data_IF_817939615958
#
_entry.id   IF_817939615958
#
_cell.length_a   1.000
_cell.length_b   1.000
_cell.length_c   1.000
_cell.angle_alpha   90.00
_cell.angle_beta   90.00
_cell.angle_gamma   90.00
#
_symmetry.space_group_name_H-M   'P 1'
#
loop_
_entity.id
_entity.type
_entity.pdbx_description
1 polymer ?
#
# COMPACT_ATOMS: atom_id res chain seq x y z
N UNK A 1 29.24 -13.25 3.36
CA UNK A 1 28.56 -13.28 4.07
C UNK A 1 27.31 -12.10 3.79
N UNK A 2 26.38 -11.94 2.46
CA UNK A 2 25.39 -10.96 2.73
C UNK A 2 24.09 -11.08 3.76
N UNK A 3 24.31 -9.76 4.61
CA UNK A 3 22.84 -9.65 5.60
C UNK A 3 21.92 -9.10 4.75
N UNK A 4 20.89 -9.83 4.85
CA UNK A 4 19.52 -9.28 4.17
C UNK A 4 19.09 -8.07 4.83
N UNK A 5 18.72 -7.24 4.01
CA UNK A 5 18.38 -6.02 4.78
C UNK A 5 17.12 -5.54 4.45
N UNK A 6 16.62 -6.32 4.75
CA UNK A 6 14.76 -6.76 5.17
C UNK A 6 14.44 -6.72 6.35
N UNK A 7 15.38 -6.55 7.24
CA UNK A 7 15.48 -7.09 8.47
C UNK A 7 14.36 -5.89 9.33
N UNK A 8 13.52 -5.35 9.89
CA UNK A 8 13.33 -5.35 11.66
C UNK A 8 14.40 -6.21 12.23
N UNK A 9 14.65 -5.14 12.71
CA UNK A 9 15.66 -5.26 13.81
C UNK A 9 15.46 -6.97 14.60
N UNK A 10 16.77 -7.92 14.70
CA UNK A 10 15.74 -9.16 15.05
C UNK A 10 15.70 -9.43 16.25
N UNK A 11 15.86 -8.65 17.41
CA UNK A 11 15.02 -8.54 18.48
C UNK A 11 13.79 -8.38 18.30
N UNK A 12 13.66 -7.17 17.63
CA UNK A 12 11.74 -6.92 17.43
C UNK A 12 11.18 -7.50 16.69
N UNK A 13 12.18 -8.17 15.84
CA UNK A 13 11.10 -9.46 15.35
C UNK A 13 10.40 -10.91 16.20
N UNK A 14 11.56 -11.20 16.99
CA UNK A 14 11.28 -12.02 17.93
C UNK A 14 10.68 -11.42 18.96
N UNK A 15 10.11 -10.28 19.52
CA UNK A 15 9.06 -9.77 20.03
C UNK A 15 7.84 -10.27 19.94
N UNK A 16 8.09 -9.26 18.43
CA UNK A 16 6.41 -9.20 17.61
C UNK A 16 5.99 -10.91 17.82
N UNK A 17 6.86 -11.70 17.76
CA UNK A 17 5.87 -12.86 17.55
C UNK A 17 6.02 -13.96 18.82
N UNK A 18 6.54 -12.72 19.74
CA UNK A 18 6.20 -13.50 21.00
C UNK A 18 5.02 -13.06 21.74
N UNK A 19 5.52 -11.41 21.74
CA UNK A 19 3.68 -10.90 22.14
C UNK A 19 2.67 -10.32 21.32
N UNK A 20 2.50 -10.69 19.66
CA UNK A 20 1.47 -10.43 18.84
C UNK A 20 1.61 -11.18 17.57
N UNK A 21 1.96 -12.86 17.76
CA UNK A 21 2.07 -13.75 17.02
C UNK A 21 0.79 -13.78 15.57
N UNK A 22 -0.01 -13.41 15.94
CA UNK A 22 -1.61 -13.38 15.07
C UNK A 22 -1.37 -12.54 13.97
N UNK A 23 -0.22 -11.03 14.34
CA UNK A 23 -0.19 -9.72 13.59
C UNK A 23 0.84 -9.80 12.17
N UNK A 24 -0.35 -9.61 11.60
CA UNK A 24 0.57 -9.65 9.66
C UNK A 24 1.71 -8.96 9.74
N UNK A 25 2.56 -9.39 9.59
CA UNK A 25 4.38 -8.00 9.63
C UNK A 25 4.29 -8.34 8.09
N UNK A 26 4.21 -7.05 7.64
CA UNK A 26 4.65 -6.32 6.55
C UNK A 26 6.04 -5.45 6.04
N UNK A 27 6.41 -5.44 5.02
CA UNK A 27 7.57 -4.66 4.73
C UNK A 27 7.24 -3.09 4.01
N UNK A 28 7.92 -2.64 4.60
CA UNK A 28 7.55 -0.94 3.96
C UNK A 28 8.05 -1.29 2.58
N UNK A 29 7.08 -1.23 1.11
CA UNK A 29 7.60 -1.08 0.10
C UNK A 29 8.78 -0.15 -1.13
N UNK A 30 8.89 1.09 -0.16
CA UNK A 30 9.90 2.05 -0.06
C UNK A 30 11.54 1.59 -0.08
N UNK A 31 11.21 0.77 1.70
CA UNK A 31 12.46 0.33 1.40
C UNK A 31 13.00 -0.73 0.71
N UNK A 32 11.99 -2.10 0.32
CA UNK A 32 12.36 -3.22 -0.92
C UNK A 32 12.76 -2.40 -2.00
N UNK A 33 12.21 -1.24 -2.70
CA UNK A 33 12.75 -1.06 -3.94
C UNK A 33 14.17 0.40 -3.64
N UNK A 34 14.20 0.58 -2.48
CA UNK A 34 15.63 1.57 -2.04
C UNK A 34 16.39 0.38 -2.27
N UNK A 35 16.48 -0.95 -1.54
CA UNK A 35 17.25 -1.80 -1.03
C UNK A 35 18.00 -2.47 -2.68
N UNK A 36 16.78 -2.61 -3.73
CA UNK A 36 16.84 -2.88 -5.03
C UNK A 36 17.97 -2.00 -5.55
N UNK A 37 17.84 -0.70 -5.51
CA UNK A 37 18.45 0.49 -6.33
C UNK A 37 19.97 0.31 -5.60
N UNK A 38 19.82 0.00 -4.49
CA UNK A 38 21.32 -0.09 -3.78
C UNK A 38 22.45 -1.06 -3.39
N UNK A 39 22.03 -2.15 -4.20
CA UNK A 39 22.21 -3.90 -3.87
C UNK A 39 23.20 -3.92 -5.25
N UNK A 40 22.79 -3.25 -6.53
CA UNK A 40 23.17 -3.84 -7.73
C UNK A 40 24.24 -2.83 -8.71
N UNK A 41 25.08 -3.53 -8.45
CA UNK A 41 26.43 -2.69 -9.47
C UNK A 41 25.87 -2.20 -10.45
N UNK A 42 25.05 -3.03 -11.58
CA UNK A 42 24.16 -2.24 -12.85
C UNK A 42 22.93 -2.09 -12.10
N UNK A 43 22.24 -1.88 -11.33
CA UNK A 43 21.17 -1.13 -10.61
C UNK A 43 20.11 -1.48 -11.02
N UNK A 44 18.81 -1.73 -10.61
CA UNK A 44 17.37 -1.78 -10.67
C UNK A 44 17.08 -0.49 -10.45
N UNK A 45 17.37 0.05 -11.69
CA UNK A 45 17.13 1.71 -11.68
C UNK A 45 16.00 2.20 -13.04
N UNK A 46 15.47 3.27 -12.59
CA UNK A 46 14.88 4.14 -14.06
C UNK A 46 13.35 4.22 -13.55
N UNK A 47 12.73 5.22 -14.31
CA UNK A 47 11.00 5.21 -13.84
C UNK A 47 10.36 4.30 -14.34
N UNK A 48 10.74 3.87 -15.68
CA UNK A 48 9.95 3.01 -16.16
C UNK A 48 9.73 1.43 -15.23
N UNK A 49 10.95 0.84 -14.76
CA UNK A 49 10.96 -0.62 -13.78
C UNK A 49 10.75 0.08 -12.66
N UNK A 50 10.48 1.50 -11.99
CA UNK A 50 10.31 1.72 -10.69
C UNK A 50 8.35 1.46 -10.85
N UNK A 51 7.69 2.04 -12.06
CA UNK A 51 6.23 2.19 -12.36
C UNK A 51 5.94 0.75 -12.24
N UNK A 52 6.69 -0.47 -13.08
CA UNK A 52 6.27 -1.48 -13.53
C UNK A 52 6.10 -2.26 -11.88
N UNK A 53 7.20 -1.81 -10.84
CA UNK A 53 7.82 -2.17 -9.62
C UNK A 53 6.32 -1.92 -8.66
N UNK A 54 6.07 -0.89 -8.69
CA UNK A 54 4.62 -0.53 -8.10
C UNK A 54 3.33 -0.96 -7.95
N UNK A 55 3.36 -1.36 -10.06
CA UNK A 55 2.31 -1.84 -10.48
C UNK A 55 2.09 -3.55 -9.77
N UNK A 56 2.79 -3.79 -9.66
CA UNK A 56 3.21 -5.50 -8.70
C UNK A 56 2.98 -5.02 -7.53
N UNK A 57 3.88 -4.04 -6.75
CA UNK A 57 3.34 -4.04 -5.31
C UNK A 57 1.29 -3.98 -4.83
N UNK A 58 0.75 -3.09 -5.61
CA UNK A 58 -0.43 -2.54 -5.56
C UNK A 58 -1.36 -3.42 -6.36
N UNK A 59 -0.78 -4.61 -6.91
CA UNK A 59 -1.88 -5.80 -7.90
C UNK A 59 -2.97 -6.07 -6.49
N UNK A 60 -4.74 -5.76 -6.89
CA UNK A 60 -5.34 -6.38 -6.01
C UNK A 60 -5.53 -7.77 -5.52
N UNK A 61 -5.01 -8.47 -6.52
CA UNK A 61 -5.18 -10.09 -6.16
C UNK A 61 -4.12 -10.62 -7.21
N UNK A 62 -4.09 -11.78 -6.95
CA UNK A 62 -2.96 -12.98 -7.45
C UNK A 62 -2.85 -12.62 -8.83
N UNK A 63 -3.97 -13.13 -9.19
CA UNK A 63 -4.52 -12.50 -11.28
C UNK A 63 -3.69 -11.40 -11.51
N UNK A 64 -3.47 -10.40 -10.82
CA UNK A 64 -3.54 -9.26 -11.52
C UNK A 64 -1.72 -9.12 -11.30
N UNK A 65 -1.09 -9.34 -9.93
CA UNK A 65 -0.16 -9.60 -9.95
C UNK A 65 0.57 -10.42 -11.11
N UNK A 66 0.50 -11.04 -11.21
CA UNK A 66 1.13 -12.54 -12.20
C UNK A 66 0.98 -11.17 -13.31
N UNK A 67 -0.25 -10.95 -13.94
CA UNK A 67 -0.43 -9.95 -15.37
C UNK A 67 1.02 -8.78 -15.07
N UNK A 68 1.02 -8.26 -13.60
CA UNK A 68 1.66 -7.17 -13.44
C UNK A 68 3.31 -7.61 -13.53
N UNK A 69 3.74 -8.45 -13.41
CA UNK A 69 5.10 -9.43 -13.40
C UNK A 69 5.73 -9.61 -14.89
N UNK A 70 4.31 -9.91 -15.44
CA UNK A 70 5.02 -10.06 -17.20
C UNK A 70 5.51 -8.96 -17.48
N UNK A 71 4.69 -7.66 -17.22
CA UNK A 71 5.21 -6.22 -17.31
C UNK A 71 6.45 -5.66 -16.98
N UNK A 72 6.62 -6.09 -15.87
CA UNK A 72 8.03 -5.90 -14.90
C UNK A 72 9.14 -6.65 -15.50
N UNK A 73 8.87 -7.78 -15.94
CA UNK A 73 10.26 -8.88 -16.80
C UNK A 73 10.36 -8.22 -18.08
N UNK A 74 9.63 -7.73 -18.47
CA UNK A 74 9.76 -7.20 -19.82
C UNK A 74 10.86 -5.68 -20.06
N UNK A 75 10.74 -4.86 -18.51
CA UNK A 75 11.32 -3.54 -18.27
C UNK A 75 12.62 -3.94 -18.03
N UNK A 76 13.37 -5.19 -17.10
CA UNK A 76 14.17 -5.81 -16.59
C UNK A 76 14.15 -7.41 -16.48
N UNK A 77 14.35 -8.06 -17.30
CA UNK A 77 14.33 -9.82 -17.04
C UNK A 77 14.72 -10.47 -15.56
N UNK A 78 15.79 -10.15 -14.96
CA UNK A 78 16.34 -9.79 -13.45
C UNK A 78 15.09 -9.55 -12.36
N UNK A 79 14.10 -9.04 -12.74
CA UNK A 79 13.45 -8.09 -11.94
C UNK A 79 12.20 -8.71 -11.03
N UNK A 80 12.15 -10.31 -11.45
CA UNK A 80 11.33 -11.11 -10.99
C UNK A 80 11.59 -11.95 -9.71
N UNK A 81 13.34 -12.41 -10.30
CA UNK A 81 13.82 -12.96 -9.17
C UNK A 81 14.31 -12.70 -8.21
N UNK A 82 14.78 -11.01 -8.25
CA UNK A 82 14.71 -10.22 -6.73
C UNK A 82 13.43 -9.75 -6.58
N UNK A 83 12.48 -10.07 -6.85
CA UNK A 83 11.15 -9.17 -5.84
C UNK A 83 10.71 -10.67 -5.36
N UNK A 84 10.90 -11.91 -6.12
CA UNK A 84 10.52 -12.93 -5.17
C UNK A 84 11.74 -13.09 -4.09
N UNK A 85 12.83 -13.18 -4.78
CA UNK A 85 13.78 -13.15 -3.17
C UNK A 85 13.59 -11.98 -2.17
N UNK A 86 12.92 -10.77 -2.12
CA UNK A 86 12.50 -10.13 -1.59
C UNK A 86 11.34 -10.66 -0.42
N UNK A 87 10.91 -11.83 -1.09
CA UNK A 87 9.67 -12.37 -0.55
C UNK A 87 8.37 -11.35 -0.63
N UNK A 88 7.59 -11.13 -1.69
CA UNK A 88 6.68 -10.57 -2.53
C UNK A 88 5.19 -10.67 -1.64
N UNK A 89 4.93 -11.48 -0.76
CA UNK A 89 3.75 -12.32 0.30
C UNK A 89 4.13 -10.78 1.04
N UNK A 90 5.10 -10.53 1.82
CA UNK A 90 5.70 -9.59 2.91
C UNK A 90 5.14 -8.21 2.10
N UNK A 91 5.24 -7.72 0.84
CA UNK A 91 5.30 -5.90 0.52
C UNK A 91 3.94 -6.09 -0.58
N UNK A 92 3.47 -7.03 -1.31
CA UNK A 92 2.49 -6.72 -2.24
C UNK A 92 1.05 -6.80 -2.03
N UNK A 93 0.32 -6.15 -1.83
CA UNK A 93 -1.42 -5.85 -1.99
C UNK A 93 -1.98 -7.34 -2.23
N UNK A 94 -2.05 -8.28 -3.09
CA UNK A 94 -2.27 -9.34 -3.43
C UNK A 94 -1.94 -10.55 -2.21
N UNK A 95 -1.08 -10.42 -1.42
CA UNK A 95 -0.93 -11.22 -0.49
C UNK A 95 -1.53 -11.27 0.82
N UNK A 96 -1.86 -9.98 1.30
CA UNK A 96 -2.30 -9.50 2.58
C UNK A 96 -3.78 -9.98 2.77
N UNK A 97 -3.75 -10.09 4.10
CA UNK A 97 -4.80 -10.77 4.53
C UNK A 97 -6.08 -9.26 4.52
N UNK A 98 -7.48 -10.11 4.18
CA UNK A 98 -8.69 -9.02 3.72
C UNK A 98 -8.58 -8.34 5.21
N UNK A 99 -8.31 -8.46 6.42
CA UNK A 99 -8.92 -7.49 7.54
C UNK A 99 -7.92 -6.48 7.68
N UNK A 100 -6.60 -6.41 6.98
CA UNK A 100 -5.42 -5.38 7.29
C UNK A 100 -5.45 -4.64 5.66
N UNK A 101 -6.15 -4.64 4.94
CA UNK A 101 -6.03 -4.33 3.57
C UNK A 101 -6.08 -2.71 3.18
N UNK A 102 -4.86 -2.28 3.21
CA UNK A 102 -5.03 -0.72 2.90
C UNK A 102 -4.39 -0.40 1.45
N UNK A 103 -4.83 0.42 0.89
CA UNK A 103 -4.33 1.14 -0.11
C UNK A 103 -2.29 1.27 0.26
N UNK A 104 -2.50 1.88 1.24
CA UNK A 104 -0.63 2.54 1.95
C UNK A 104 0.04 0.69 1.93
N UNK A 105 0.80 0.50 0.99
CA UNK A 105 2.21 -0.31 1.06
C UNK A 105 3.24 0.04 1.75
N UNK A 106 3.40 1.69 1.92
CA UNK A 106 4.79 2.33 2.34
C UNK A 106 4.33 2.50 3.70
N UNK A 107 5.38 2.96 3.95
CA UNK A 107 5.61 3.90 5.57
C UNK A 107 5.74 5.42 5.61
N UNK A 108 4.67 5.80 4.27
CA UNK A 108 4.91 7.26 4.12
C UNK A 108 4.35 8.42 5.57
N UNK A 109 2.94 7.35 6.32
CA UNK A 109 2.39 7.99 7.62
C UNK A 109 3.54 8.06 8.34
N UNK A 110 4.89 7.53 9.00
CA UNK A 110 5.24 7.31 9.86
C UNK A 110 6.94 8.15 9.39
N UNK A 111 7.16 7.75 8.33
CA UNK A 111 8.24 8.94 7.58
C UNK A 111 7.36 10.53 7.66
N UNK A 112 6.36 11.00 7.28
CA UNK A 112 6.11 12.23 6.96
C UNK A 112 5.67 12.61 8.89
N UNK A 113 5.70 12.17 9.72
CA UNK A 113 5.50 11.90 10.80
C UNK A 113 6.67 12.37 11.65
N UNK A 114 7.62 11.34 11.27
CA UNK A 114 9.16 11.87 11.64
C UNK A 114 9.50 12.92 11.32
N UNK A 115 9.63 13.33 10.04
CA UNK A 115 10.08 14.06 9.53
C UNK A 115 9.44 15.74 10.46
N UNK A 116 7.94 15.96 10.53
CA UNK A 116 7.42 16.56 10.85
C UNK A 116 7.48 17.41 12.57
N UNK A 117 8.53 16.17 13.13
CA UNK A 117 8.97 16.36 14.23
C UNK A 117 10.57 16.25 14.86
N UNK A 118 10.87 16.34 13.65
CA UNK A 118 12.55 16.06 13.62
C UNK A 118 12.94 17.18 14.28
N UNK A 119 12.79 18.73 14.19
CA UNK A 119 13.02 19.52 15.28
C UNK A 119 12.77 19.56 16.40
N UNK A 120 11.85 19.36 16.93
CA UNK A 120 11.15 19.01 18.51
C UNK A 120 12.11 18.16 19.20
N UNK A 121 12.28 17.25 18.45
CA UNK A 121 13.14 16.03 18.96
C UNK A 121 14.89 16.16 19.72
N UNK A 122 15.16 17.60 19.06
CA UNK A 122 16.10 17.63 19.43
C UNK A 122 16.05 18.81 20.45
N UNK A 123 15.21 19.22 21.38
CA UNK A 123 15.18 19.41 22.52
C UNK A 123 14.83 18.62 23.83
N UNK A 124 15.14 19.35 24.68
CA UNK A 124 14.25 18.23 26.26
C UNK A 124 12.97 17.64 26.51
N UNK A 125 12.80 16.96 26.86
CA UNK A 125 11.83 15.98 26.79
C UNK A 125 10.49 16.89 27.23
N UNK A 126 10.47 17.78 27.71
CA UNK A 126 9.29 18.44 28.41
C UNK A 126 8.76 19.36 27.12
N UNK A 127 10.27 20.22 26.82
CA UNK A 127 9.83 21.12 25.26
C UNK A 127 9.45 20.28 24.16
N UNK A 128 9.70 19.55 23.87
CA UNK A 128 9.98 18.57 22.82
C UNK A 128 8.37 18.13 23.05
N UNK A 129 7.87 17.68 24.06
CA UNK A 129 6.62 16.86 23.99
C UNK A 129 5.56 18.01 23.87
N UNK A 130 6.30 19.47 24.15
CA UNK A 130 5.17 20.65 24.21
C UNK A 130 4.91 21.09 22.58
N UNK A 131 6.00 21.27 21.88
CA UNK A 131 6.48 21.20 20.38
C UNK A 131 5.01 20.37 19.54
N UNK A 132 5.81 19.66 20.07
CA UNK A 132 4.59 18.21 19.11
C UNK A 132 2.81 18.37 19.45
N UNK A 133 2.60 18.52 20.75
CA UNK A 133 1.30 18.92 21.01
C UNK A 133 0.99 20.06 20.48
N UNK A 134 1.35 21.27 20.11
CA UNK A 134 1.15 22.49 19.35
C UNK A 134 0.82 22.02 18.12
N UNK A 135 1.96 21.70 17.81
CA UNK A 135 1.82 21.05 16.11
C UNK A 135 0.57 20.36 15.81
N UNK A 136 0.43 19.73 16.54
CA UNK A 136 -0.62 18.49 16.37
C UNK A 136 -2.07 19.97 16.67
N UNK A 137 -2.13 20.31 17.53
CA UNK A 137 -3.31 21.03 17.61
C UNK A 137 -3.46 21.91 17.02
N UNK A 138 -2.64 22.67 16.09
CA UNK A 138 -2.81 23.52 15.05
C UNK A 138 -3.02 23.17 13.71
N UNK A 139 -2.20 21.64 13.36
CA UNK A 139 -2.57 20.53 12.25
C UNK A 139 -4.17 20.36 12.24
N UNK A 140 -4.99 19.87 13.38
CA UNK A 140 -6.35 19.79 13.99
C UNK A 140 -7.16 20.64 13.30
N UNK A 141 -6.97 22.14 13.81
CA UNK A 141 -7.71 23.29 13.19
C UNK A 141 -7.84 23.43 11.69
N UNK A 142 -6.50 23.33 11.28
CA UNK A 142 -6.28 23.74 9.90
C UNK A 142 -7.13 22.49 8.80
N UNK A 143 -7.08 20.96 9.44
CA UNK A 143 -7.57 19.90 8.95
C UNK A 143 -9.23 20.01 9.18
N UNK A 144 -9.48 20.32 10.00
CA UNK A 144 -10.94 21.33 10.40
C UNK A 144 -11.45 22.37 9.34
N UNK A 145 -10.50 23.36 8.93
CA UNK A 145 -11.21 24.54 8.43
C UNK A 145 -10.97 23.77 7.23
N UNK A 146 -10.15 22.69 6.45
CA UNK A 146 -10.13 22.42 5.19
C UNK A 146 -11.33 21.14 4.81
N UNK A 147 -11.56 20.61 6.20
CA UNK A 147 -13.04 19.76 5.78
C UNK A 147 -14.30 20.63 5.51
N UNK A 148 -14.48 21.94 6.48
CA UNK A 148 -15.94 22.89 6.33
C UNK A 148 -16.13 22.79 4.90
N UNK A 149 -14.81 23.21 4.24
CA UNK A 149 -14.40 23.60 2.66
C UNK A 149 -15.23 22.84 1.68
N UNK A 150 -15.11 21.67 2.15
CA UNK A 150 -15.52 19.96 0.71
C UNK A 150 -17.25 19.98 0.64
N UNK A 151 -17.20 19.68 -0.43
CA UNK A 151 -18.70 19.50 -1.44
C UNK A 151 -19.16 18.96 -0.95
N UNK A 152 -19.08 17.57 -0.39
CA UNK A 152 -19.57 16.10 -0.46
C UNK A 152 -19.24 15.19 0.76
N UNK A 153 -19.75 14.21 0.68
CA UNK A 153 -19.62 13.35 1.49
C UNK A 153 -17.70 12.73 1.74
N UNK A 154 -16.85 13.40 1.27
CA UNK A 154 -16.03 12.53 1.01
C UNK A 154 -14.63 13.88 0.38
N UNK A 155 -13.56 13.66 0.98
CA UNK A 155 -12.07 14.69 0.70
C UNK A 155 -12.05 14.61 -1.16
N UNK A 156 -11.66 15.93 -1.73
CA UNK A 156 -11.49 15.95 -3.28
C UNK A 156 -10.74 14.76 -4.25
N UNK A 157 -9.58 14.54 -3.28
CA UNK A 157 -8.84 13.16 -3.68
C UNK A 157 -9.27 12.04 -3.64
N UNK A 158 -10.30 11.52 -2.38
CA UNK A 158 -10.93 10.37 -2.73
C UNK A 158 -12.39 10.68 -3.61
N UNK A 159 -12.35 11.67 -4.14
CA UNK A 159 -13.97 12.05 -4.72
C UNK A 159 -13.40 11.81 -6.29
N UNK A 160 -12.18 12.29 -6.94
CA UNK A 160 -11.40 12.21 -7.91
C UNK A 160 -10.88 10.61 -7.90
N UNK A 161 -10.81 10.16 -7.29
CA UNK A 161 -10.54 8.47 -7.62
C UNK A 161 -12.16 7.70 -8.41
N UNK A 162 -13.11 8.14 -7.20
CA UNK A 162 -14.66 7.84 -6.99
C UNK A 162 -15.12 8.08 -8.73
N UNK A 163 -14.86 8.94 -9.19
CA UNK A 163 -14.96 9.86 -10.19
C UNK A 163 -14.87 8.83 -11.55
N UNK A 164 -13.51 8.69 -11.26
CA UNK A 164 -12.60 8.15 -12.10
C UNK A 164 -13.32 6.60 -12.24
N UNK A 165 -13.61 5.78 -11.19
CA UNK A 165 -13.93 4.17 -11.04
C UNK A 165 -15.40 4.38 -11.81
N UNK A 166 -16.15 5.68 -11.42
CA UNK A 166 -17.58 5.42 -11.81
C UNK A 166 -17.30 5.87 -13.36
N UNK A 167 -16.17 6.60 -13.76
CA UNK A 167 -16.40 6.67 -15.82
C UNK A 167 -15.82 5.30 -15.99
N UNK A 168 -14.71 4.43 -15.55
CA UNK A 168 -14.60 3.23 -15.88
C UNK A 168 -15.21 2.17 -15.37
N UNK A 169 -16.46 2.21 -14.95
CA UNK A 169 -17.36 1.33 -14.62
C UNK A 169 -18.69 1.17 -16.00
N UNK A 170 -18.80 2.14 -16.57
CA UNK A 170 -19.69 1.78 -17.75
C UNK A 170 -19.21 1.23 -19.33
N UNK A 171 -17.93 0.28 -18.72
CA UNK A 171 -17.31 -0.82 -19.47
C UNK A 171 -17.90 -2.20 -19.00
N UNK A 172 -18.46 -2.31 -18.07
CA UNK A 172 -18.72 -3.55 -16.80
C UNK A 172 -20.35 -3.97 -16.97
N UNK A 173 -20.27 -5.08 -17.69
CA UNK A 173 -21.90 -5.20 -17.38
C UNK A 173 -21.81 -6.36 -15.55
N UNK A 174 -22.97 -6.01 -15.26
CA UNK A 174 -23.52 -6.49 -13.71
C UNK A 174 -24.68 -7.58 -14.27
N UNK A 175 -24.36 -8.67 -13.58
CA UNK A 175 -25.29 -9.70 -13.63
C UNK A 175 -25.48 -10.05 -12.06
N UNK A 176 -27.24 -9.91 -11.71
CA UNK A 176 -27.51 -10.23 -10.57
C UNK A 176 -28.08 -11.57 -10.25
N UNK A 177 -27.57 -12.44 -9.07
CA UNK A 177 -28.03 -13.75 -9.53
C UNK A 177 -29.37 -14.12 -8.14
N UNK A 178 -30.16 -12.77 -8.73
CA UNK A 178 -31.65 -12.79 -7.87
C UNK A 178 -31.60 -12.71 -6.35
N UNK A 179 -30.50 -12.45 -5.51
CA UNK A 179 -30.18 -12.34 -4.10
C UNK A 179 -29.14 -11.17 -3.61
N UNK A 180 -28.13 -12.04 -3.42
CA UNK A 180 -27.39 -10.71 -2.79
C UNK A 180 -25.81 -11.12 -3.58
N UNK A 181 -25.77 -12.06 -4.30
CA UNK A 181 -24.66 -11.88 -5.36
C UNK A 181 -24.79 -11.69 -7.00
N UNK A 182 -23.65 -10.49 -7.46
CA UNK A 182 -23.30 -10.31 -8.60
C UNK A 182 -22.45 -10.95 -9.01
N UNK A 183 -22.19 -10.86 -10.36
CA UNK A 183 -21.06 -11.38 -11.57
C UNK A 183 -20.77 -10.03 -12.22
N UNK A 184 -19.91 -9.34 -12.11
CA UNK A 184 -19.47 -7.81 -13.08
C UNK A 184 -18.25 -8.77 -14.01
N UNK A 185 -18.70 -8.47 -15.32
CA UNK A 185 -17.46 -8.68 -16.27
C UNK A 185 -17.09 -7.42 -16.75
N UNK A 186 -16.26 -7.33 -17.31
CA UNK A 186 -15.34 -6.82 -18.90
C UNK A 186 -14.32 -7.57 -19.48
N UNK A 187 -15.39 -8.07 -20.30
CA UNK A 187 -14.50 -8.66 -21.78
C UNK A 187 -14.03 -10.19 -21.17
N UNK A 188 -13.20 -10.51 -20.83
CA UNK A 188 -12.70 -11.99 -20.11
C UNK A 188 -12.53 -11.42 -19.26
N UNK A 189 -12.50 -10.96 -18.25
CA UNK A 189 -12.23 -10.44 -16.38
C UNK A 189 -13.96 -10.55 -15.75
N UNK A 190 -13.84 -11.43 -14.67
CA UNK A 190 -14.92 -11.50 -14.16
C UNK A 190 -14.81 -11.24 -12.47
N UNK A 191 -15.32 -10.65 -11.99
CA UNK A 191 -15.79 -10.69 -10.70
C UNK A 191 -16.89 -10.90 -10.00
N UNK A 192 -16.93 -11.54 -8.47
CA UNK A 192 -18.30 -11.74 -8.30
C UNK A 192 -18.15 -11.22 -6.91
N UNK A 193 -19.24 -10.65 -6.41
CA UNK A 193 -19.61 -9.97 -5.38
C UNK A 193 -20.71 -9.96 -4.68
N UNK A 194 -20.86 -10.20 -3.20
CA UNK A 194 -21.38 -10.67 -2.58
C UNK A 194 -21.80 -9.51 -1.24
N UNK A 195 -22.86 -8.66 -1.13
CA UNK A 195 -23.55 -7.98 -0.57
C UNK A 195 -23.35 -8.06 1.17
N UNK A 196 -24.03 -9.20 1.04
CA UNK A 196 -24.61 -10.00 2.35
C UNK A 196 -23.60 -9.92 3.35
N UNK A 197 -22.21 -11.03 2.60
CA UNK A 197 -20.53 -10.97 3.25
C UNK A 197 -20.11 -9.75 3.09
N UNK A 198 -20.78 -8.87 2.23
CA UNK A 198 -19.31 -7.74 1.98
C UNK A 198 -17.75 -7.52 1.23
N UNK A 199 -18.25 -9.02 0.16
CA UNK A 199 -16.81 -9.80 -0.37
C UNK A 199 -17.04 -9.28 -2.12
N UNK A 200 -15.38 -9.30 -2.42
CA UNK A 200 -15.69 -9.32 -3.80
C UNK A 200 -13.99 -10.29 -4.55
N UNK A 201 -13.91 -10.48 -5.20
CA UNK A 201 -13.79 -11.46 -5.73
C UNK A 201 -12.10 -10.79 -6.19
N UNK A 202 -12.50 -9.28 -6.30
CA UNK A 202 -11.10 -8.38 -6.99
C UNK A 202 -10.52 -7.98 -5.46
N UNK A 203 -11.13 -8.73 -4.31
CA UNK A 203 -10.26 -7.93 -3.13
C UNK A 203 -9.95 -6.59 -2.82
N UNK A 204 -10.33 -5.58 -3.93
CA UNK A 204 -10.62 -4.13 -3.27
C UNK A 204 -11.02 -3.51 -2.43
#
# INVERSE_FOLDING_TARGET
>A
MGGNSYQINKRLKKSFKQLLPHAEHRFSTRHVWANWVGKSPNGFRGKGLQKAFWACVKAANVPCFEQMCVTLEKEKEMAIAALLDANETRFCKAYFNYDAKCDSTDNNLAKAFNASITQARSKPIISMLNDIRLAFMERIVSKRKAILGWKGLCGPLIRAKLDKSIKESTKWNVHFNGNYGYEIMCGRITYIVNLEMVTCSCRL
#
